data_IF_185911590109
#
_entry.id   IF_185911590109
#
_cell.length_a   1.000
_cell.length_b   1.000
_cell.length_c   1.000
_cell.angle_alpha   90.00
_cell.angle_beta   90.00
_cell.angle_gamma   90.00
#
_symmetry.space_group_name_H-M   'P 1'
#
loop_
_entity.id
_entity.type
_entity.pdbx_description
1 polymer ?
#
# COMPACT_ATOMS: atom_id res chain seq x y z
N UNK A 1 -6.43 34.34 10.15
CA UNK A 1 -6.22 35.49 10.57
C UNK A 1 -5.43 35.52 12.32
N UNK A 2 -4.77 36.17 12.02
CA UNK A 2 -4.09 36.96 13.05
C UNK A 2 -4.47 38.49 13.54
N UNK A 3 -5.40 38.34 14.37
CA UNK A 3 -5.85 40.11 14.92
C UNK A 3 -4.47 40.63 15.78
N UNK A 4 -4.16 42.23 15.03
CA UNK A 4 -3.39 43.15 15.63
C UNK A 4 -3.88 43.82 16.63
N UNK A 5 -3.20 43.35 18.42
CA UNK A 5 -4.30 44.66 19.22
C UNK A 5 -2.70 45.67 19.59
N UNK A 6 -2.94 46.82 19.67
CA UNK A 6 -1.98 48.10 19.89
C UNK A 6 -0.84 47.97 20.60
N UNK A 7 0.01 48.59 20.45
CA UNK A 7 0.92 49.98 21.25
C UNK A 7 1.98 49.87 22.35
N UNK A 8 2.92 49.88 21.89
CA UNK A 8 4.59 50.28 22.59
C UNK A 8 5.52 50.55 22.29
N UNK A 9 6.46 51.81 22.81
CA UNK A 9 7.30 52.30 21.45
C UNK A 9 8.85 51.76 21.89
N UNK A 10 9.28 51.79 20.72
CA UNK A 10 10.50 50.97 20.30
C UNK A 10 11.27 50.80 21.26
N UNK A 11 12.10 49.26 21.54
CA UNK A 11 13.20 49.24 22.37
C UNK A 11 13.69 48.34 21.31
N UNK A 12 15.63 49.01 21.50
CA UNK A 12 16.21 48.50 20.61
C UNK A 12 16.59 47.06 21.17
N UNK A 13 16.15 46.15 20.98
CA UNK A 13 17.01 44.68 20.66
C UNK A 13 15.85 43.75 20.24
N UNK A 14 15.76 42.96 19.32
CA UNK A 14 16.00 41.66 18.45
C UNK A 14 14.95 41.47 17.25
N UNK A 15 15.87 41.19 16.39
CA UNK A 15 15.39 40.77 15.18
C UNK A 15 14.67 39.32 14.79
N UNK A 16 14.10 39.14 15.93
CA UNK A 16 13.56 38.03 16.28
C UNK A 16 11.68 37.65 15.22
N UNK A 17 12.27 38.21 13.33
CA UNK A 17 11.04 37.60 12.76
C UNK A 17 11.43 36.08 12.83
N UNK A 18 10.14 35.70 13.27
CA UNK A 18 10.39 33.71 13.68
C UNK A 18 9.82 33.71 11.94
N UNK A 19 10.33 32.78 11.65
CA UNK A 19 10.18 32.55 9.79
C UNK A 19 9.14 31.39 10.25
N UNK A 20 7.82 31.86 9.74
CA UNK A 20 6.89 31.16 9.33
C UNK A 20 7.26 30.05 8.74
N UNK A 21 7.33 29.10 8.93
CA UNK A 21 7.72 28.01 7.89
C UNK A 21 6.41 27.22 7.82
N UNK A 22 6.78 27.10 5.82
CA UNK A 22 5.27 26.62 5.35
C UNK A 22 5.25 25.76 5.64
N UNK A 23 3.97 24.79 5.70
CA UNK A 23 3.86 23.47 5.99
C UNK A 23 4.55 22.66 4.63
N UNK A 24 5.42 21.80 4.33
CA UNK A 24 5.82 20.72 3.59
C UNK A 24 4.59 19.89 3.60
N UNK A 25 3.91 19.27 2.45
CA UNK A 25 2.66 18.90 2.35
C UNK A 25 3.44 17.81 0.82
N UNK A 26 3.56 16.58 1.48
CA UNK A 26 3.62 15.73 0.02
C UNK A 26 2.58 14.30 -0.26
N UNK A 27 1.95 14.53 -1.47
CA UNK A 27 1.00 13.13 -1.92
C UNK A 27 1.50 12.15 -2.14
N UNK A 28 1.24 11.12 -1.65
CA UNK A 28 1.60 9.73 -2.35
C UNK A 28 0.19 9.26 -3.08
N UNK A 29 0.58 9.14 -4.14
CA UNK A 29 -0.87 8.37 -4.73
C UNK A 29 -0.60 6.90 -5.64
N UNK A 30 -0.87 5.55 -4.91
CA UNK A 30 -0.37 4.64 -5.46
C UNK A 30 -1.19 3.59 -6.13
N UNK A 31 -1.06 3.81 -7.75
CA UNK A 31 -2.10 3.20 -8.57
C UNK A 31 -0.90 1.25 -9.08
N UNK A 32 -2.03 0.71 -8.67
CA UNK A 32 -1.41 -1.09 -9.51
C UNK A 32 -2.03 -0.64 -11.07
N UNK A 33 -0.40 -0.31 -12.16
CA UNK A 33 -0.86 -0.41 -13.42
C UNK A 33 -1.10 -1.48 -14.04
N UNK A 34 -2.66 -1.60 -14.30
CA UNK A 34 -3.01 -2.85 -15.06
C UNK A 34 -2.22 -2.77 -16.29
N UNK A 35 -1.72 -3.85 -16.99
CA UNK A 35 -0.85 -4.03 -18.38
C UNK A 35 -2.25 -4.56 -18.69
N UNK A 36 -2.85 -4.21 -19.51
CA UNK A 36 -3.84 -4.77 -20.80
C UNK A 36 -3.18 -4.95 -21.17
N UNK A 37 -1.97 -6.21 -21.28
CA UNK A 37 -1.57 -6.31 -22.61
C UNK A 37 -2.16 -7.59 -23.79
N UNK A 38 -2.96 -6.32 -24.32
CA UNK A 38 -4.12 -7.42 -25.65
C UNK A 38 -3.14 -8.01 -26.35
N UNK A 39 -3.05 -9.33 -25.92
CA UNK A 39 -2.63 -10.82 -26.76
C UNK A 39 -3.56 -10.62 -28.08
N UNK A 40 -2.57 -10.41 -28.90
CA UNK A 40 -2.88 -10.52 -30.60
C UNK A 40 -3.77 -11.50 -30.84
N UNK A 41 -5.04 -12.09 -31.13
CA UNK A 41 -5.68 -13.08 -31.74
C UNK A 41 -5.08 -13.30 -32.58
N UNK A 42 -4.64 -14.60 -32.75
CA UNK A 42 -3.91 -15.43 -33.42
C UNK A 42 -3.49 -16.88 -33.24
N UNK A 43 -4.50 -17.29 -33.57
CA UNK A 43 -4.46 -18.74 -33.80
C UNK A 43 -6.33 -19.55 -34.33
N UNK A 44 -5.96 -19.15 -35.97
CA UNK A 44 -6.29 -19.67 -36.46
C UNK A 44 -6.19 -20.93 -37.56
N UNK A 45 -6.22 -22.15 -37.22
CA UNK A 45 -6.24 -23.32 -38.07
C UNK A 45 -7.40 -24.52 -38.58
N UNK A 46 -7.75 -24.54 -39.69
CA UNK A 46 -8.82 -25.32 -40.09
C UNK A 46 -9.05 -26.91 -40.06
N UNK A 47 -10.15 -27.44 -39.57
CA UNK A 47 -10.68 -28.60 -39.79
C UNK A 47 -10.07 -29.66 -39.46
N UNK A 48 -10.33 -30.45 -38.52
CA UNK A 48 -10.56 -31.86 -38.80
C UNK A 48 -12.12 -32.29 -37.69
N UNK A 49 -12.99 -32.72 -38.45
CA UNK A 49 -14.11 -33.33 -37.99
C UNK A 49 -13.94 -34.64 -36.95
N UNK A 50 -13.89 -34.60 -35.94
CA UNK A 50 -14.12 -35.71 -35.15
C UNK A 50 -15.58 -36.14 -35.10
N UNK A 51 -15.78 -37.41 -35.11
CA UNK A 51 -16.49 -38.14 -35.20
C UNK A 51 -16.93 -39.02 -33.89
N UNK A 52 -18.02 -39.14 -33.05
CA UNK A 52 -18.16 -39.79 -31.86
C UNK A 52 -18.50 -41.22 -31.94
N UNK A 53 -18.32 -42.15 -31.02
CA UNK A 53 -18.44 -43.08 -31.33
C UNK A 53 -19.14 -43.63 -29.48
N UNK A 54 -20.15 -44.81 -29.56
CA UNK A 54 -21.31 -44.42 -28.89
C UNK A 54 -21.12 -45.64 -27.47
N UNK A 55 -22.20 -45.39 -26.46
CA UNK A 55 -22.61 -45.93 -25.38
C UNK A 55 -22.55 -47.35 -25.10
N UNK A 56 -22.12 -48.11 -24.53
CA UNK A 56 -22.99 -48.82 -23.22
C UNK A 56 -22.03 -49.57 -22.24
N UNK A 57 -22.94 -49.98 -21.47
CA UNK A 57 -22.21 -51.10 -20.23
C UNK A 57 -21.50 -50.94 -18.82
N UNK A 58 -22.76 -50.81 -17.62
CA UNK A 58 -22.09 -50.93 -16.42
C UNK A 58 -21.72 -52.31 -16.35
N UNK A 59 -20.45 -52.46 -15.06
CA UNK A 59 -20.09 -53.42 -14.62
C UNK A 59 -19.68 -52.68 -12.89
N UNK A 60 -20.30 -53.24 -12.23
CA UNK A 60 -19.68 -53.10 -10.58
C UNK A 60 -18.42 -53.64 -10.30
N UNK A 61 -17.41 -53.05 -9.09
CA UNK A 61 -16.72 -53.54 -8.98
C UNK A 61 -15.53 -52.31 -7.64
N UNK A 62 -15.89 -52.96 -6.48
CA UNK A 62 -15.48 -52.24 -5.39
C UNK A 62 -14.94 -50.66 -4.98
N UNK A 63 -15.65 -50.73 -4.14
CA UNK A 63 -15.28 -49.51 -3.44
C UNK A 63 -13.52 -49.61 -2.28
N UNK A 64 -12.70 -48.95 -2.30
CA UNK A 64 -11.59 -49.04 -1.46
C UNK A 64 -11.20 -47.37 -1.58
N UNK A 65 -11.46 -46.67 -0.23
CA UNK A 65 -11.21 -45.39 0.02
C UNK A 65 -9.81 -44.92 -0.48
N UNK A 66 -9.91 -43.81 -0.59
CA UNK A 66 -8.80 -42.36 -0.65
C UNK A 66 -9.07 -41.12 -1.09
N UNK A 67 -9.15 -40.48 0.50
CA UNK A 67 -9.53 -39.17 0.04
C UNK A 67 -8.71 -38.49 -0.73
N UNK A 68 -9.47 -37.76 -1.84
CA UNK A 68 -8.90 -37.18 -2.55
C UNK A 68 -8.72 -35.51 -1.38
N UNK A 69 -7.58 -35.32 -1.18
CA UNK A 69 -7.29 -34.11 -0.95
C UNK A 69 -6.50 -33.72 -2.04
N UNK A 70 -7.21 -32.71 -2.93
CA UNK A 70 -6.29 -31.92 -4.18
C UNK A 70 -5.42 -31.19 -3.63
N UNK A 71 -4.02 -31.95 -3.07
CA UNK A 71 -3.08 -30.63 -3.42
C UNK A 71 -2.85 -30.12 -5.03
N UNK A 72 -3.22 -29.06 -4.80
CA UNK A 72 -2.14 -28.18 -6.04
C UNK A 72 -0.46 -27.84 -6.39
N UNK A 73 -0.40 -28.87 -7.01
CA UNK A 73 0.84 -29.22 -7.57
C UNK A 73 1.17 -27.78 -8.62
N UNK A 74 1.97 -27.29 -7.36
CA UNK A 74 2.76 -25.91 -7.96
C UNK A 74 4.00 -26.53 -9.23
N UNK A 75 3.65 -26.28 -10.53
CA UNK A 75 4.30 -26.63 -11.04
C UNK A 75 5.87 -26.30 -11.19
N UNK A 76 6.96 -27.14 -10.79
CA UNK A 76 8.55 -26.67 -10.73
C UNK A 76 8.92 -26.18 -12.26
N UNK A 77 9.25 -25.09 -12.24
CA UNK A 77 9.76 -24.30 -13.71
C UNK A 77 10.94 -25.01 -14.28
N UNK A 78 10.77 -26.17 -15.12
CA UNK A 78 11.76 -26.12 -16.32
C UNK A 78 12.18 -25.34 -16.78
N UNK A 79 13.71 -25.52 -16.61
CA UNK A 79 14.27 -25.38 -17.87
C UNK A 79 14.31 -23.50 -18.59
N UNK A 80 14.90 -22.44 -17.62
CA UNK A 80 15.33 -21.19 -17.93
C UNK A 80 16.88 -21.21 -18.43
N UNK A 81 17.34 -20.33 -19.26
CA UNK A 81 18.67 -20.58 -19.49
C UNK A 81 19.29 -19.58 -18.74
N UNK A 82 20.41 -19.75 -18.27
CA UNK A 82 21.18 -19.09 -17.26
C UNK A 82 20.51 -17.42 -16.67
N UNK A 83 19.63 -17.36 -16.61
CA UNK A 83 19.79 -15.62 -15.22
C UNK A 83 20.30 -16.35 -14.13
N UNK A 84 21.38 -14.96 -13.73
CA UNK A 84 22.16 -15.02 -12.60
C UNK A 84 20.81 -14.88 -11.34
N UNK A 85 20.70 -15.88 -10.54
CA UNK A 85 20.04 -16.35 -9.38
C UNK A 85 19.67 -14.90 -9.14
N UNK A 86 18.71 -14.61 -8.60
CA UNK A 86 18.04 -13.19 -7.90
C UNK A 86 18.12 -13.44 -6.80
N UNK A 87 19.50 -12.69 -6.25
CA UNK A 87 19.62 -12.93 -5.14
C UNK A 87 18.10 -12.43 -4.13
N UNK A 88 17.51 -13.28 -2.98
CA UNK A 88 17.29 -12.99 -2.24
C UNK A 88 17.46 -11.80 -1.21
N UNK A 89 16.89 -10.99 -1.33
CA UNK A 89 17.04 -9.87 -0.26
C UNK A 89 15.89 -10.21 0.88
N UNK A 90 16.05 -10.90 1.68
CA UNK A 90 15.28 -11.54 2.91
C UNK A 90 16.07 -10.35 3.60
N UNK A 91 15.22 -9.38 3.93
CA UNK A 91 15.07 -8.45 5.13
C UNK A 91 16.21 -8.13 6.39
N UNK A 92 17.45 -8.32 5.98
CA UNK A 92 18.64 -8.12 6.59
C UNK A 92 19.74 -6.91 5.91
N UNK A 93 20.14 -5.94 6.99
CA UNK A 93 20.80 -4.63 6.48
C UNK A 93 22.29 -5.63 5.55
N UNK A 94 22.19 -4.85 4.13
CA UNK A 94 23.29 -5.50 3.20
C UNK A 94 24.03 -5.07 4.26
N UNK A 95 25.17 -5.62 4.69
CA UNK A 95 26.92 -4.91 4.83
C UNK A 95 26.94 -4.55 3.39
N UNK A 96 27.67 -3.51 2.90
CA UNK A 96 28.20 -3.40 1.73
C UNK A 96 29.37 -4.45 1.24
N UNK A 97 29.09 -5.83 0.64
CA UNK A 97 30.14 -6.49 0.25
C UNK A 97 30.14 -6.19 -1.13
N UNK A 98 31.28 -5.82 -1.81
CA UNK A 98 31.40 -5.00 -2.67
C UNK A 98 31.32 -5.38 -4.22
N UNK A 99 29.76 -5.96 -4.78
CA UNK A 99 29.38 -5.79 -5.71
C UNK A 99 27.97 -5.29 -5.53
N UNK A 100 28.19 -3.34 -5.42
CA UNK A 100 26.63 -3.40 -6.01
C UNK A 100 26.58 -3.07 -7.18
N UNK A 101 25.68 -3.92 -7.93
CA UNK A 101 25.41 -3.52 -9.61
C UNK A 101 24.76 -1.85 -9.71
N UNK A 102 24.95 -1.43 -10.50
CA UNK A 102 23.89 0.00 -10.65
C UNK A 102 22.90 0.15 -10.36
N UNK A 103 21.79 -0.82 -10.71
CA UNK A 103 20.41 -1.01 -10.47
C UNK A 103 20.23 -1.23 -9.00
N UNK A 104 21.37 -1.94 -8.08
CA UNK A 104 20.96 -2.11 -6.93
C UNK A 104 21.49 -0.46 -6.01
N UNK A 105 22.31 -0.19 -6.43
CA UNK A 105 23.15 1.32 -6.07
C UNK A 105 21.66 2.24 -6.10
N UNK A 106 21.10 2.32 -7.39
CA UNK A 106 20.03 3.31 -8.16
C UNK A 106 18.85 3.12 -6.91
N UNK A 107 18.39 1.82 -6.80
CA UNK A 107 17.55 1.61 -5.83
C UNK A 107 17.34 1.94 -4.39
N UNK A 108 18.96 1.85 -3.68
CA UNK A 108 18.97 2.78 -2.21
C UNK A 108 19.00 3.54 -2.48
N UNK A 109 19.33 4.55 -3.27
CA UNK A 109 19.51 6.02 -3.60
C UNK A 109 17.64 6.31 -3.51
N UNK A 110 17.26 6.02 -4.36
CA UNK A 110 15.76 5.95 -4.03
C UNK A 110 14.98 5.79 -3.04
N UNK A 111 15.19 4.77 -2.52
CA UNK A 111 15.25 4.80 -0.89
C UNK A 111 15.53 5.90 0.04
N UNK A 112 16.76 6.05 0.07
CA UNK A 112 17.03 7.26 0.81
C UNK A 112 16.28 8.37 0.50
N UNK A 113 15.87 8.91 -0.66
CA UNK A 113 15.26 10.25 -1.03
C UNK A 113 14.08 9.81 -0.61
N UNK A 114 13.44 8.85 -0.85
CA UNK A 114 11.48 8.83 -0.34
C UNK A 114 11.43 8.55 1.08
N UNK A 115 12.66 7.96 1.92
CA UNK A 115 12.75 8.01 3.14
C UNK A 115 12.77 9.84 3.63
N UNK A 116 14.01 10.50 3.48
CA UNK A 116 13.99 11.73 3.50
C UNK A 116 13.05 12.46 2.98
N UNK A 117 12.51 12.50 2.21
CA UNK A 117 10.65 13.17 1.75
C UNK A 117 10.28 13.28 2.78
N UNK A 118 9.82 11.75 3.28
CA UNK A 118 8.74 11.69 4.28
C UNK A 118 9.15 12.04 5.72
N UNK A 119 10.54 12.14 6.20
CA UNK A 119 11.39 12.40 7.30
C UNK A 119 11.06 14.21 7.64
N UNK A 120 10.78 14.73 6.19
CA UNK A 120 11.03 16.41 6.10
C UNK A 120 9.54 16.85 5.62
N UNK A 121 8.44 16.23 5.94
CA UNK A 121 7.55 16.18 5.81
C UNK A 121 6.61 16.86 7.12
N UNK A 122 5.63 17.81 6.94
CA UNK A 122 4.88 18.32 7.75
C UNK A 122 3.15 17.16 7.99
N UNK A 123 3.01 17.31 6.84
CA UNK A 123 2.03 16.86 6.43
C UNK A 123 1.99 15.62 5.49
N UNK A 124 1.57 14.64 5.59
CA UNK A 124 1.46 13.34 4.48
C UNK A 124 0.26 13.21 4.31
N UNK A 125 -0.09 13.28 3.13
CA UNK A 125 -1.20 12.43 2.34
C UNK A 125 -1.27 11.03 1.86
N UNK A 126 -1.82 9.85 2.04
CA UNK A 126 -1.73 8.84 1.71
C UNK A 126 -2.93 8.27 0.81
N UNK A 127 -2.93 8.27 -0.63
CA UNK A 127 -4.33 7.02 -1.04
C UNK A 127 -3.85 6.16 -0.95
N UNK A 128 -5.58 5.44 -0.32
CA UNK A 128 -5.55 3.58 -0.15
C UNK A 128 -6.04 3.17 -0.57
N UNK A 129 -5.89 2.22 -1.95
CA UNK A 129 -6.91 1.82 -2.88
C UNK A 129 -6.67 0.09 -1.64
N UNK A 130 -8.34 -0.12 -2.14
CA UNK A 130 -8.58 -1.97 -1.22
C UNK A 130 -8.24 -2.43 -2.35
N UNK A 131 -7.49 -3.24 -2.51
CA UNK A 131 -7.15 -3.85 -3.55
C UNK A 131 -6.86 -5.75 -3.08
N UNK A 132 -7.64 -6.94 -3.03
CA UNK A 132 -8.20 -8.16 -2.48
C UNK A 132 -7.83 -8.10 -0.86
N UNK A 133 -8.91 -7.39 -0.80
CA UNK A 133 -8.53 -7.10 0.89
C UNK A 133 -7.41 -6.11 1.58
N UNK A 134 -6.79 -5.78 0.74
CA UNK A 134 -5.59 -5.10 1.59
C UNK A 134 -4.81 -3.67 0.70
N UNK A 135 -3.80 -3.25 0.84
CA UNK A 135 -3.35 -2.09 -0.33
C UNK A 135 -2.39 -2.59 -1.11
N UNK A 136 -2.58 -1.70 -1.83
CA UNK A 136 -1.75 -1.75 -3.43
C UNK A 136 -0.08 -2.08 -2.78
N UNK A 137 0.37 -3.17 -4.03
CA UNK A 137 1.19 -3.71 -3.48
C UNK A 137 2.83 -2.09 -4.36
N UNK A 138 2.35 -1.12 -4.65
CA UNK A 138 3.12 0.16 -4.73
C UNK A 138 3.59 0.87 -3.53
N UNK A 139 1.89 0.78 -2.20
CA UNK A 139 1.85 1.52 -1.35
C UNK A 139 2.49 0.89 -0.25
N UNK A 140 2.61 -0.66 -0.58
CA UNK A 140 3.36 -1.66 0.74
C UNK A 140 4.61 -1.35 -0.16
N UNK A 141 5.17 -1.50 -0.91
CA UNK A 141 6.76 -1.19 -1.35
C UNK A 141 6.88 0.55 -0.75
N UNK A 142 6.40 1.37 -0.80
CA UNK A 142 6.75 2.57 -0.55
C UNK A 142 6.69 2.34 1.20
N UNK A 143 6.17 2.13 2.06
CA UNK A 143 6.18 1.78 3.10
C UNK A 143 7.11 0.82 4.06
N UNK A 144 8.04 -0.18 2.60
CA UNK A 144 8.74 -0.85 3.09
C UNK A 144 10.15 0.41 2.93
N UNK A 145 9.92 1.13 2.24
CA UNK A 145 11.14 2.31 1.80
C UNK A 145 11.26 3.50 3.18
N UNK A 146 9.81 3.79 3.72
CA UNK A 146 9.59 4.54 5.31
C UNK A 146 10.15 3.86 5.99
N UNK A 147 9.31 2.11 6.59
CA UNK A 147 9.73 1.94 7.83
C UNK A 147 11.16 1.30 7.90
N UNK A 148 12.21 2.22 8.52
CA UNK A 148 13.66 1.58 8.72
C UNK A 148 14.25 2.48 10.18
N UNK A 149 14.83 1.29 10.25
CA UNK A 149 15.18 0.85 11.77
C UNK A 149 16.53 1.81 11.93
N UNK A 150 16.23 3.11 13.39
CA UNK A 150 17.42 3.91 13.23
C UNK A 150 16.95 5.23 12.97
N UNK A 151 15.51 5.10 11.64
CA UNK A 151 15.10 6.10 10.78
C UNK A 151 14.18 6.84 11.40
N UNK A 152 13.18 5.76 11.11
CA UNK A 152 11.72 6.10 11.84
C UNK A 152 11.04 5.33 13.11
N UNK A 153 12.15 4.19 13.17
CA UNK A 153 11.53 3.68 14.81
C UNK A 153 12.97 2.78 15.19
N UNK A 154 13.13 2.79 16.39
CA UNK A 154 14.29 1.62 16.89
C UNK A 154 13.63 0.97 17.95
N UNK A 155 14.25 -0.03 18.36
CA UNK A 155 13.92 -0.67 19.76
C UNK A 155 14.77 0.11 20.99
N UNK A 156 14.06 -0.26 22.27
CA UNK A 156 15.12 0.23 23.53
C UNK A 156 15.79 -0.40 24.03
N UNK A 157 17.08 -0.56 24.71
CA UNK A 157 17.60 -1.42 25.63
C UNK A 157 16.52 -2.61 26.39
N UNK A 158 15.37 -2.36 26.46
CA UNK A 158 14.64 -2.98 27.10
C UNK A 158 13.97 -3.35 26.49
N UNK A 159 13.76 -3.21 25.19
CA UNK A 159 13.20 -4.10 24.06
C UNK A 159 12.07 -3.42 23.76
N UNK A 160 11.79 -2.21 24.55
CA UNK A 160 10.52 -1.60 23.85
C UNK A 160 10.49 -0.61 22.61
N UNK A 161 9.30 -0.43 21.72
CA UNK A 161 9.36 0.09 20.40
C UNK A 161 8.85 1.69 20.38
N UNK A 162 9.98 2.47 19.44
CA UNK A 162 9.80 4.04 19.63
C UNK A 162 9.49 4.10 18.22
N UNK A 163 8.75 4.81 18.13
CA UNK A 163 8.59 5.65 16.57
C UNK A 163 9.31 6.85 16.92
N UNK A 164 9.69 6.92 15.36
CA UNK A 164 10.78 8.48 15.59
C UNK A 164 10.36 9.44 14.11
N UNK A 165 9.12 8.95 14.14
CA UNK A 165 8.51 9.91 12.87
C UNK A 165 8.08 11.27 13.26
N UNK A 166 8.45 11.56 14.88
CA UNK A 166 8.00 12.93 15.18
C UNK A 166 6.14 13.32 15.08
N UNK A 167 5.66 14.30 14.85
CA UNK A 167 4.36 15.05 15.19
C UNK A 167 3.88 15.39 13.79
N UNK A 168 3.88 14.63 12.69
CA UNK A 168 3.57 14.60 12.00
C UNK A 168 1.64 14.21 11.66
N UNK A 169 1.46 15.41 10.82
CA UNK A 169 0.22 15.26 10.10
C UNK A 169 -0.25 14.09 9.37
N UNK A 170 -1.20 13.09 9.52
CA UNK A 170 -1.16 12.33 8.65
C UNK A 170 -3.12 12.06 8.35
N UNK A 171 -2.92 12.19 6.43
CA UNK A 171 -4.34 11.79 5.55
C UNK A 171 -4.02 10.48 5.26
N UNK A 172 -5.39 10.04 5.63
CA UNK A 172 -5.68 7.99 4.17
C UNK A 172 -7.18 8.96 3.67
N UNK A 173 -6.40 8.64 2.64
CA UNK A 173 -7.72 8.53 1.34
C UNK A 173 -7.82 7.14 0.93
N UNK A 174 -8.74 6.82 1.82
CA UNK A 174 -9.22 5.28 1.63
C UNK A 174 -10.30 5.33 0.57
N UNK A 175 -9.93 4.25 -0.73
CA UNK A 175 -11.28 4.20 -1.66
C UNK A 175 -11.73 2.61 -1.89
N UNK A 176 -12.92 2.54 -1.73
CA UNK A 176 -12.97 0.55 -1.72
C UNK A 176 -14.17 0.48 -2.66
N UNK A 177 -13.94 -0.22 -3.37
CA UNK A 177 -15.39 -0.88 -4.52
C UNK A 177 -16.39 -1.43 -3.62
N UNK A 178 -16.09 -2.07 -1.92
CA UNK A 178 -17.57 -2.48 -1.95
C UNK A 178 -17.75 -1.60 -0.65
N UNK A 179 -18.35 -1.89 0.07
CA UNK A 179 -18.58 -1.65 1.44
C UNK A 179 -18.04 -2.20 2.59
N UNK A 180 -17.15 -1.83 3.52
CA UNK A 180 -16.04 -2.70 4.15
C UNK A 180 -16.25 -1.65 5.82
N UNK A 181 -17.07 -0.78 5.78
CA UNK A 181 -17.36 -0.01 7.35
C UNK A 181 -17.44 -1.06 8.34
N UNK A 182 -17.54 -0.46 9.67
CA UNK A 182 -18.48 -1.22 10.36
C UNK A 182 -19.54 -1.69 10.71
N UNK A 183 -20.03 -2.75 10.80
CA UNK A 183 -21.46 -3.16 11.05
C UNK A 183 -21.61 -3.77 9.35
N UNK A 184 -20.71 -3.78 8.44
CA UNK A 184 -21.02 -4.82 6.88
C UNK A 184 -20.32 -6.17 7.54
N UNK A 185 -20.93 -7.04 6.93
CA UNK A 185 -21.47 -8.36 6.75
C UNK A 185 -19.58 -8.78 6.38
N UNK A 186 -19.00 -7.64 5.44
CA UNK A 186 -17.77 -7.72 4.82
C UNK A 186 -16.40 -6.99 5.64
N UNK A 187 -16.59 -6.20 6.61
CA UNK A 187 -16.00 -5.66 7.93
C UNK A 187 -14.77 -6.38 8.23
N UNK A 188 -14.40 -7.70 8.64
CA UNK A 188 -13.85 -8.40 8.91
C UNK A 188 -12.49 -8.43 7.66
N UNK A 189 -12.95 -8.04 6.29
CA UNK A 189 -12.27 -8.18 5.41
C UNK A 189 -11.08 -6.89 4.97
N UNK A 190 -11.97 -5.84 5.79
CA UNK A 190 -11.17 -4.55 5.57
C UNK A 190 -9.21 -4.41 6.33
N UNK A 191 -8.07 -4.94 5.19
CA UNK A 191 -7.03 -5.15 5.70
C UNK A 191 -6.17 -3.80 5.29
N UNK A 192 -6.68 -2.80 4.30
CA UNK A 192 -6.40 -1.52 3.97
C UNK A 192 -6.16 -0.53 4.56
N UNK A 193 -7.11 0.02 5.36
CA UNK A 193 -6.93 0.96 6.28
C UNK A 193 -6.42 0.07 7.88
N UNK A 194 -7.15 -0.85 8.14
CA UNK A 194 -6.54 -1.42 9.14
C UNK A 194 -4.74 -1.55 9.65
N UNK A 195 -4.36 -1.98 8.17
CA UNK A 195 -2.84 -1.89 8.16
C UNK A 195 -1.85 -0.66 8.09
N UNK A 196 -2.61 0.01 7.57
CA UNK A 196 -2.16 1.67 7.37
C UNK A 196 -1.48 1.98 8.91
N UNK A 197 -2.69 1.82 9.55
CA UNK A 197 -3.16 2.20 11.23
C UNK A 197 -1.67 1.44 11.90
N UNK A 198 -1.88 0.13 11.61
CA UNK A 198 -0.95 -0.49 12.04
C UNK A 198 0.40 -0.30 11.74
N UNK A 199 1.26 0.10 10.73
CA UNK A 199 2.09 0.37 10.51
C UNK A 199 2.89 2.04 10.56
N UNK A 200 1.78 2.76 10.26
CA UNK A 200 1.79 4.40 10.82
C UNK A 200 2.18 4.33 12.38
N UNK A 201 1.40 3.98 13.10
CA UNK A 201 1.86 3.24 14.81
C UNK A 201 2.91 2.69 15.24
N UNK A 202 3.45 2.10 14.11
CA UNK A 202 5.03 1.19 14.23
C UNK A 202 5.55 2.21 14.34
N UNK A 203 5.50 3.68 13.48
CA UNK A 203 7.10 5.07 13.08
C UNK A 203 6.15 6.05 14.65
N UNK A 204 5.29 5.96 15.16
CA UNK A 204 4.75 6.61 16.30
C UNK A 204 3.66 7.53 15.90
N UNK A 205 3.24 7.30 14.48
CA UNK A 205 1.70 8.07 14.13
C UNK A 205 0.35 7.29 14.44
N UNK A 206 0.22 7.75 15.61
CA UNK A 206 -1.39 6.84 16.62
C UNK A 206 -2.37 7.44 15.80
N UNK A 207 -2.62 8.71 14.84
CA UNK A 207 -3.76 9.26 14.91
C UNK A 207 -3.77 9.37 13.46
N UNK A 208 -3.77 8.75 12.50
CA UNK A 208 -4.21 9.28 11.12
C UNK A 208 -5.60 9.69 11.28
N UNK A 209 -6.07 10.72 10.40
CA UNK A 209 -6.94 11.33 9.89
C UNK A 209 -7.56 10.50 8.66
N UNK A 210 -8.66 9.68 9.00
CA UNK A 210 -8.96 8.56 7.98
C UNK A 210 -10.48 9.07 6.88
N UNK A 211 -10.15 9.36 5.11
CA UNK A 211 -11.34 10.07 4.52
C UNK A 211 -11.46 8.75 3.83
N UNK A 212 -12.82 8.00 4.22
CA UNK A 212 -13.36 6.77 3.14
C UNK A 212 -14.58 7.05 2.32
N UNK A 213 -14.08 6.89 0.58
CA UNK A 213 -15.23 6.47 -0.46
C UNK A 213 -15.00 5.01 -0.51
N UNK A 214 -16.39 4.60 -0.02
CA UNK A 214 -16.54 3.22 -0.54
C UNK A 214 -17.90 2.93 -1.51
N UNK A 215 -18.00 1.67 -1.48
CA UNK A 215 -19.17 1.28 -2.51
C UNK A 215 -19.13 1.72 -3.92
N UNK A 216 -18.06 2.21 -4.52
CA UNK A 216 -17.45 3.15 -5.84
C UNK A 216 -17.75 1.81 -6.86
N UNK A 217 -17.99 0.69 -6.63
CA UNK A 217 -18.19 -0.48 -7.80
C UNK A 217 -19.30 -1.00 -7.71
N UNK A 218 -20.24 -0.54 -7.11
CA UNK A 218 -21.62 -0.87 -6.40
C UNK A 218 -23.11 -0.10 -7.76
N UNK A 219 -22.34 1.12 -8.16
CA UNK A 219 -23.38 1.35 -9.53
C UNK A 219 -22.78 3.14 -9.28
N UNK A 220 -23.32 3.75 -10.11
CA UNK A 220 -23.51 5.33 -10.43
C UNK A 220 -24.12 6.15 -9.18
N UNK A 221 -25.17 5.29 -8.60
CA UNK A 221 -26.19 5.72 -7.20
C UNK A 221 -24.78 6.29 -6.19
N UNK A 222 -24.66 4.35 -5.82
CA UNK A 222 -23.69 4.19 -4.76
C UNK A 222 -22.47 4.79 -4.98
N UNK A 223 -21.86 5.13 -5.77
CA UNK A 223 -20.60 5.85 -6.35
C UNK A 223 -20.68 7.16 -6.13
N UNK A 224 -21.51 7.95 -6.36
CA UNK A 224 -22.14 9.14 -6.53
C UNK A 224 -22.36 9.54 -4.72
N UNK A 225 -23.26 8.55 -3.64
CA UNK A 225 -23.14 8.80 -2.40
C UNK A 225 -21.89 8.54 -1.62
N UNK A 226 -20.84 7.73 -2.24
CA UNK A 226 -19.57 7.30 -1.47
C UNK A 226 -18.61 8.34 -1.61
N UNK A 227 -18.59 8.98 -2.85
CA UNK A 227 -17.81 10.62 -3.13
C UNK A 227 -18.59 11.65 -2.08
N UNK A 228 -19.47 11.54 -2.48
CA UNK A 228 -20.48 13.16 -1.60
C UNK A 228 -19.78 12.88 0.10
N UNK A 229 -19.77 11.69 0.30
CA UNK A 229 -19.80 11.20 2.07
C UNK A 229 -18.09 11.73 2.41
N UNK A 230 -17.12 11.11 1.23
CA UNK A 230 -15.60 11.76 1.36
C UNK A 230 -15.86 12.76 1.37
N UNK A 231 -16.39 13.66 0.34
CA UNK A 231 -16.27 15.18 0.47
C UNK A 231 -16.56 15.95 2.14
N UNK A 232 -17.44 15.74 2.13
CA UNK A 232 -18.18 16.16 3.67
C UNK A 232 -16.87 15.78 4.34
N UNK A 233 -16.37 14.45 4.40
CA UNK A 233 -15.43 14.01 5.62
C UNK A 233 -14.21 15.18 5.80
N UNK A 234 -13.42 15.49 3.94
CA UNK A 234 -12.60 16.27 3.76
C UNK A 234 -12.91 17.59 4.19
N UNK A 235 -14.26 17.91 4.03
CA UNK A 235 -15.04 19.47 4.78
C UNK A 235 -14.63 19.35 6.00
N UNK A 236 -15.02 18.70 6.74
CA UNK A 236 -14.96 18.60 8.02
C UNK A 236 -13.34 18.36 8.86
N UNK A 237 -12.35 18.44 8.01
CA UNK A 237 -11.10 17.96 8.49
C UNK A 237 -10.61 19.18 9.07
N UNK A 238 -9.64 19.60 10.08
CA UNK A 238 -9.46 20.76 11.14
C UNK A 238 -8.09 21.17 10.19
N UNK A 239 -8.55 22.47 9.84
CA UNK A 239 -7.31 23.58 9.45
C UNK A 239 -6.15 23.57 10.34
#
# INVERSE_FOLDING_TARGET
MCTALHDSPPDHRSNAFGRCRTPRITFHHFHQRHHHETAPSRFQHPGRLFRQPPTHRQHRGQVAGRRSGAAVHLPRPGGQPDRPPVRRTSGGRAKPTGDQTPELANDLALGVQVLQEFLDADTVVIGVALYNFTISTQLKAWIDRVLVAGKTFRYTAEGALEGLAGNKRVILAVARGGRYGEGSPTAALEHAETYMRAALGFVGLHQPEVVVAEGLALGPEARAAGMAAAQAQIDALPV
#
